data_IF_263067234322
#
_entry.id   IF_263067234322
#
_cell.length_a   1.000
_cell.length_b   1.000
_cell.length_c   1.000
_cell.angle_alpha   90.00
_cell.angle_beta   90.00
_cell.angle_gamma   90.00
#
_symmetry.space_group_name_H-M   'P 1'
#
loop_
_entity.id
_entity.type
_entity.pdbx_description
1 polymer ?
#
# COMPACT_ATOMS: atom_id res chain seq x y z
N UNK A 1 3.24 -1.46 12.73
CA UNK A 1 1.87 -0.79 11.84
C UNK A 1 1.08 -1.78 11.13
N UNK A 2 1.86 -3.09 10.98
CA UNK A 2 1.34 -4.38 10.80
C UNK A 2 0.22 -5.21 11.59
N UNK A 3 0.20 -5.00 13.21
CA UNK A 3 -0.54 -5.12 14.24
C UNK A 3 -1.73 -4.16 14.33
N UNK A 4 -1.88 -2.95 13.93
CA UNK A 4 -2.90 -2.54 13.99
C UNK A 4 -3.54 -2.13 12.31
N UNK A 5 -2.99 -2.90 11.28
CA UNK A 5 -3.97 -2.93 10.59
C UNK A 5 -4.22 -4.35 10.38
N UNK A 6 -4.07 -5.52 11.34
CA UNK A 6 -3.90 -6.80 11.48
C UNK A 6 -5.55 -6.39 12.54
N UNK A 7 -5.29 -5.42 13.26
CA UNK A 7 -6.58 -5.64 14.22
C UNK A 7 -7.99 -4.93 13.46
N UNK A 8 -7.77 -3.98 12.62
CA UNK A 8 -8.64 -3.02 11.72
C UNK A 8 -9.58 -4.18 10.72
N UNK A 9 -8.33 -4.96 10.27
CA UNK A 9 -8.86 -6.20 8.96
C UNK A 9 -9.90 -7.09 9.83
N UNK A 10 -9.31 -7.58 11.18
CA UNK A 10 -10.51 -8.40 11.97
C UNK A 10 -11.61 -7.50 12.39
N UNK A 11 -11.70 -6.38 12.05
CA UNK A 11 -13.24 -5.71 12.50
C UNK A 11 -13.69 -5.42 11.41
N UNK A 12 -13.12 -5.51 9.93
CA UNK A 12 -13.65 -5.67 8.78
C UNK A 12 -14.28 -7.26 9.02
N UNK A 13 -13.35 -8.02 8.45
CA UNK A 13 -14.15 -9.40 8.51
C UNK A 13 -14.69 -9.95 9.55
N UNK A 14 -15.43 -9.17 10.67
CA UNK A 14 -16.68 -9.57 11.22
C UNK A 14 -17.37 -8.61 10.53
N UNK A 15 -17.46 -7.00 10.28
CA UNK A 15 -18.76 -6.98 9.73
C UNK A 15 -18.72 -7.40 8.49
N UNK A 16 -17.91 -7.92 7.59
CA UNK A 16 -18.48 -8.68 6.37
C UNK A 16 -18.93 -9.90 6.52
N UNK A 17 -18.64 -10.90 7.78
CA UNK A 17 -19.79 -12.19 7.91
C UNK A 17 -20.87 -11.65 8.47
N UNK A 18 -20.97 -10.55 9.09
CA UNK A 18 -22.41 -10.17 10.29
C UNK A 18 -23.44 -10.12 8.64
N UNK A 19 -22.75 -8.94 7.54
CA UNK A 19 -23.69 -8.12 6.60
C UNK A 19 -23.84 -9.06 5.16
N UNK A 20 -22.73 -10.01 5.00
CA UNK A 20 -22.33 -10.70 3.76
C UNK A 20 -22.60 -11.99 3.56
N UNK A 21 -21.93 -12.65 5.26
CA UNK A 21 -22.24 -14.15 5.02
C UNK A 21 -20.86 -14.84 5.23
N UNK A 22 -19.87 -14.05 4.68
CA UNK A 22 -18.73 -14.20 4.72
C UNK A 22 -17.72 -13.15 4.53
N UNK A 23 -16.34 -13.40 5.27
CA UNK A 23 -15.21 -12.25 5.17
C UNK A 23 -14.63 -12.12 3.69
N UNK A 24 -13.92 -11.07 3.40
CA UNK A 24 -13.44 -10.68 1.92
C UNK A 24 -11.76 -12.05 2.21
N UNK A 25 -11.87 -12.74 0.66
CA UNK A 25 -10.54 -13.03 0.72
C UNK A 25 -9.38 -12.07 0.36
N UNK A 26 -8.51 -12.72 0.44
CA UNK A 26 -7.27 -11.92 -0.08
C UNK A 26 -7.27 -11.16 -1.34
N UNK A 27 -7.61 -12.00 -2.56
CA UNK A 27 -8.03 -11.44 -3.77
C UNK A 27 -8.59 -10.11 -3.69
N UNK A 28 -9.95 -9.94 -2.76
CA UNK A 28 -10.64 -9.22 -3.04
C UNK A 28 -10.16 -8.07 -2.00
N UNK A 29 -9.04 -8.29 -0.64
CA UNK A 29 -8.80 -7.12 -0.43
C UNK A 29 -7.52 -6.60 -1.47
N UNK A 30 -6.63 -7.63 -2.39
CA UNK A 30 -6.24 -6.92 -3.12
C UNK A 30 -7.35 -6.14 -4.51
N UNK A 31 -7.88 -6.59 -4.80
CA UNK A 31 -9.14 -5.87 -5.55
C UNK A 31 -9.97 -4.30 -5.04
N UNK A 32 -9.90 -4.69 -3.77
CA UNK A 32 -10.23 -3.03 -3.03
C UNK A 32 -8.93 -2.18 -3.16
N UNK A 33 -7.28 -2.77 -2.82
CA UNK A 33 -6.66 -1.83 -2.85
C UNK A 33 -6.47 -0.86 -3.94
N UNK A 34 -6.73 -1.69 -5.23
CA UNK A 34 -6.61 -0.98 -6.84
C UNK A 34 -7.40 -0.25 -6.72
N UNK A 35 -8.96 0.04 -6.06
CA UNK A 35 -9.62 0.98 -6.08
C UNK A 35 -9.30 2.37 -5.33
N UNK A 36 -8.31 2.22 -4.25
CA UNK A 36 -7.62 3.08 -3.22
C UNK A 36 -6.36 3.89 -3.82
N UNK A 37 -5.62 2.94 -4.86
CA UNK A 37 -4.46 3.53 -6.26
C UNK A 37 -5.29 4.08 -6.82
N UNK A 38 -6.23 3.52 -7.75
CA UNK A 38 -7.30 4.59 -8.46
C UNK A 38 -7.36 5.79 -8.00
N UNK A 39 -7.76 5.82 -6.80
CA UNK A 39 -8.04 7.33 -6.30
C UNK A 39 -6.89 8.34 -5.49
N UNK A 40 -6.09 7.30 -5.21
CA UNK A 40 -4.55 8.15 -4.59
C UNK A 40 -4.10 8.85 -6.63
N UNK A 41 -4.35 8.28 -7.44
CA UNK A 41 -4.27 8.71 -8.71
C UNK A 41 -4.42 9.80 -9.17
N UNK A 42 -6.00 9.86 -8.55
CA UNK A 42 -6.56 10.87 -9.05
C UNK A 42 -6.07 12.18 -8.39
N UNK A 43 -6.07 11.96 -7.06
CA UNK A 43 -5.28 13.23 -6.18
C UNK A 43 -4.15 13.64 -6.50
N UNK A 44 -2.81 12.85 -7.07
CA UNK A 44 -1.64 12.97 -7.24
C UNK A 44 -1.77 14.21 -8.79
N UNK A 45 -3.20 14.20 -9.60
CA UNK A 45 -2.97 14.23 -10.65
C UNK A 45 -3.76 16.60 -10.36
N UNK A 46 -4.28 15.77 -9.48
CA UNK A 46 -4.99 17.33 -9.13
C UNK A 46 -4.04 18.05 -8.41
N UNK A 47 -2.97 17.51 -7.56
CA UNK A 47 -1.47 18.31 -7.12
C UNK A 47 -0.69 18.64 -8.03
N UNK A 48 -1.16 17.80 -9.28
CA UNK A 48 0.10 18.02 -10.65
C UNK A 48 -0.66 19.28 -11.68
N UNK A 49 -1.83 20.10 -10.90
CA UNK A 49 -2.93 20.75 -11.82
C UNK A 49 -4.05 20.64 -13.29
N UNK A 50 -3.59 19.26 -13.15
CA UNK A 50 -4.57 18.64 -14.06
C UNK A 50 -5.94 18.60 -13.93
N UNK A 51 -6.51 18.35 -12.42
CA UNK A 51 -8.03 18.06 -12.29
C UNK A 51 -7.72 19.41 -10.75
N UNK A 52 -9.17 19.90 -11.32
CA UNK A 52 -9.49 20.67 -10.03
C UNK A 52 -9.90 20.06 -8.95
N UNK A 53 -9.39 20.32 -7.49
CA UNK A 53 -9.88 19.64 -6.03
C UNK A 53 -9.35 20.71 -4.95
N UNK A 54 -10.03 20.36 -4.13
CA UNK A 54 -10.16 21.29 -3.04
C UNK A 54 -9.32 20.44 -1.90
N UNK A 55 -8.41 20.46 -1.14
CA UNK A 55 -7.99 20.02 0.06
C UNK A 55 -7.46 18.92 -0.31
N UNK A 56 -6.13 18.95 -1.37
CA UNK A 56 -5.46 17.97 -1.52
C UNK A 56 -4.36 17.16 -1.07
N UNK A 57 -3.95 17.93 0.10
CA UNK A 57 -2.69 17.61 0.81
C UNK A 57 -3.46 16.38 2.30
N UNK A 58 -4.47 16.76 2.34
CA UNK A 58 -5.12 15.97 3.68
C UNK A 58 -6.22 14.61 2.72
N UNK A 59 -6.34 14.89 1.36
CA UNK A 59 -7.01 13.59 0.87
C UNK A 59 -5.72 12.80 0.39
N UNK A 60 -4.52 13.26 -0.26
CA UNK A 60 -3.23 12.72 -0.85
C UNK A 60 -3.22 11.99 0.69
N UNK A 61 -2.56 12.16 1.70
CA UNK A 61 -2.72 11.91 2.93
C UNK A 61 -3.38 10.50 3.33
N UNK A 62 -4.58 10.85 3.30
CA UNK A 62 -5.40 9.95 3.00
C UNK A 62 -5.54 8.48 2.53
N UNK A 63 -5.34 8.50 0.91
CA UNK A 63 -5.21 7.59 0.39
C UNK A 63 -4.15 6.68 0.33
N UNK A 64 -2.76 7.95 0.94
CA UNK A 64 -1.38 6.95 0.70
C UNK A 64 -1.42 6.33 2.03
N UNK A 65 -2.60 6.33 2.93
CA UNK A 65 -2.11 5.50 4.23
C UNK A 65 -3.44 4.30 3.79
N UNK A 66 -4.47 4.72 2.92
CA UNK A 66 -5.47 3.39 2.80
C UNK A 66 -4.82 2.36 2.19
N UNK A 67 -4.13 3.01 0.65
CA UNK A 67 -3.11 1.75 -0.14
C UNK A 67 -1.78 1.53 0.92
N UNK A 68 -1.61 1.94 2.06
CA UNK A 68 -0.50 1.40 2.89
C UNK A 68 -1.29 0.03 3.85
N UNK A 69 -2.68 0.88 4.59
CA UNK A 69 -3.39 -0.31 5.20
C UNK A 69 -3.85 -1.66 4.71
N UNK A 70 -4.09 -1.56 3.07
CA UNK A 70 -4.23 -2.89 2.01
C UNK A 70 -2.61 -3.60 2.00
N UNK A 71 -1.18 -2.69 2.12
CA UNK A 71 -0.48 -3.92 1.55
C UNK A 71 0.18 -4.37 3.30
N UNK A 72 -0.11 -3.52 3.85
CA UNK A 72 0.12 -4.28 5.33
C UNK A 72 -1.14 -5.50 5.52
N UNK A 73 -2.17 -4.99 5.05
CA UNK A 73 -2.85 -5.94 5.21
C UNK A 73 -2.85 -7.55 4.33
N UNK A 74 -2.46 -7.18 3.34
CA UNK A 74 -2.21 -8.35 2.10
C UNK A 74 -0.64 -9.25 2.92
N UNK A 75 0.41 -8.56 3.62
CA UNK A 75 1.30 -9.11 4.26
C UNK A 75 1.16 -9.65 5.08
N UNK A 76 0.28 -9.31 5.94
CA UNK A 76 -0.55 -10.24 7.31
C UNK A 76 -1.30 -11.60 6.80
N UNK A 77 -1.80 -11.07 5.63
CA UNK A 77 -2.62 -12.52 4.44
C UNK A 77 -1.79 -13.40 4.49
N UNK A 78 -0.59 -13.02 3.92
CA UNK A 78 0.43 -14.09 3.22
C UNK A 78 1.92 -14.53 4.15
N UNK A 79 1.61 -13.88 5.44
CA UNK A 79 2.67 -14.18 6.45
C UNK A 79 4.30 -13.50 6.23
N UNK A 80 4.47 -12.57 5.35
CA UNK A 80 5.27 -11.70 4.83
C UNK A 80 5.62 -10.46 6.56
N UNK A 81 6.85 -10.45 6.58
CA UNK A 81 7.39 -9.63 7.87
C UNK A 81 7.74 -8.82 6.60
N UNK A 82 6.83 -7.19 6.45
CA UNK A 82 6.85 -6.82 5.45
C UNK A 82 7.85 -5.45 5.54
N UNK A 83 8.41 -5.52 7.11
CA UNK A 83 9.70 -4.71 7.36
C UNK A 83 10.77 -5.17 7.31
N UNK A 84 11.01 -6.32 7.40
CA UNK A 84 11.80 -7.22 7.05
C UNK A 84 12.51 -7.39 5.57
N UNK A 85 11.22 -7.75 4.58
CA UNK A 85 11.10 -7.62 3.43
C UNK A 85 11.36 -6.30 2.89
N UNK A 86 10.88 -5.16 3.24
CA UNK A 86 11.24 -3.83 2.93
C UNK A 86 12.89 -3.40 3.10
N UNK A 87 13.70 -3.73 4.25
CA UNK A 87 15.23 -3.80 4.27
C UNK A 87 16.01 -4.39 3.18
N UNK A 88 15.88 -5.55 2.90
CA UNK A 88 16.18 -6.32 2.08
C UNK A 88 16.18 -5.82 0.71
N UNK A 89 14.81 -5.54 0.73
CA UNK A 89 14.88 -5.46 -0.78
C UNK A 89 15.36 -3.52 -1.15
N UNK A 90 15.77 -2.53 -0.12
CA UNK A 90 16.17 -1.53 -0.28
C UNK A 90 17.72 -1.50 -0.42
N UNK A 91 18.15 -2.84 0.53
CA UNK A 91 19.63 -3.28 0.13
C UNK A 91 20.25 -3.64 -0.81
N UNK A 92 19.55 -4.39 -1.57
CA UNK A 92 19.65 -5.01 -3.00
C UNK A 92 19.57 -3.83 -4.01
N UNK A 93 18.88 -2.88 -3.67
CA UNK A 93 18.42 -1.73 -4.78
C UNK A 93 19.96 -1.15 -4.78
N UNK A 94 19.92 -0.57 -3.62
CA UNK A 94 21.27 0.17 -3.61
C UNK A 94 22.56 -0.49 -3.53
N UNK A 95 23.23 -1.88 -3.40
CA UNK A 95 23.55 -2.24 -4.13
C UNK A 95 24.32 -2.63 -5.32
N UNK A 96 23.09 -2.52 -6.41
CA UNK A 96 22.96 -2.81 -7.67
C UNK A 96 22.89 -1.22 -8.31
N UNK A 97 22.67 -0.30 -7.82
CA UNK A 97 22.97 0.77 -8.28
C UNK A 97 24.43 1.31 -7.35
N UNK A 98 24.95 0.87 -6.68
CA UNK A 98 26.24 1.25 -6.23
C UNK A 98 27.31 0.68 -7.15
N UNK A 99 27.23 -0.44 -8.22
CA UNK A 99 27.72 -1.62 -8.83
C UNK A 99 27.30 -0.45 -10.01
N UNK A 100 26.35 0.17 -10.72
CA UNK A 100 25.73 0.95 -12.12
C UNK A 100 27.12 2.57 -11.43
N UNK A 101 27.12 2.79 -10.80
CA UNK A 101 27.92 4.39 -10.30
C UNK A 101 29.65 4.06 -10.33
N UNK A 102 30.15 3.04 -10.33
CA UNK A 102 31.64 2.52 -11.19
C UNK A 102 32.08 2.82 -12.46
N UNK A 103 33.02 3.56 -12.26
CA UNK A 103 33.14 4.60 -13.49
C UNK A 103 34.10 3.11 -14.32
N UNK A 104 33.97 3.01 -15.73
CA UNK A 104 33.91 1.85 -16.58
C UNK A 104 35.62 2.00 -16.39
N UNK A 105 36.22 0.92 -15.97
CA UNK A 105 37.77 0.75 -16.23
C UNK A 105 37.99 0.76 -17.57
N UNK A 106 38.33 2.18 -18.26
CA UNK A 106 39.04 2.05 -19.29
C UNK A 106 40.72 1.95 -19.45
#
# INVERSE_FOLDING_TARGET
>A
MQALARQVRGRFARFEQDRYGRSWTPAEVMLGFVGDVGDLSKLVQGKSGVRAASDLDAKVAHELADCFWSVLTLADCYGVDLAQAFNSTMADINRWLDEQDKPSET
#
